data_IF_841535446818
#
_entry.id   IF_841535446818
#
_cell.length_a   1.000
_cell.length_b   1.000
_cell.length_c   1.000
_cell.angle_alpha   90.00
_cell.angle_beta   90.00
_cell.angle_gamma   90.00
#
_symmetry.space_group_name_H-M   'P 1'
#
loop_
_entity.id
_entity.type
_entity.pdbx_description
1 polymer ?
#
# COMPACT_ATOMS: atom_id res chain seq x y z
N UNK A 1 2.00 26.94 9.68
CA UNK A 1 3.51 26.34 9.58
C UNK A 1 3.42 25.27 8.86
N UNK A 2 4.08 25.18 8.15
CA UNK A 2 4.85 23.76 7.37
C UNK A 2 6.26 23.48 7.70
N UNK A 3 6.16 22.34 7.93
CA UNK A 3 7.38 21.41 7.81
C UNK A 3 6.91 19.96 7.29
N UNK A 4 8.18 19.29 6.65
CA UNK A 4 8.39 18.29 6.36
C UNK A 4 9.77 17.14 6.41
N UNK A 5 9.87 16.17 6.95
CA UNK A 5 11.13 15.05 7.12
C UNK A 5 10.83 14.48 5.98
N UNK A 6 12.23 14.57 5.48
CA UNK A 6 12.72 14.23 3.99
C UNK A 6 13.22 12.67 3.99
N UNK A 7 12.70 12.04 3.79
CA UNK A 7 13.33 10.45 2.93
C UNK A 7 13.66 10.72 1.48
N UNK A 8 15.01 10.09 1.48
CA UNK A 8 15.51 9.67 -0.06
C UNK A 8 15.25 8.37 -0.63
N UNK A 9 14.18 7.96 -0.77
CA UNK A 9 14.09 6.49 -1.67
C UNK A 9 14.02 6.60 -2.99
N UNK A 10 14.21 7.60 -3.89
CA UNK A 10 14.09 7.49 -5.44
C UNK A 10 15.61 8.65 -5.94
N UNK A 11 16.72 8.17 -6.34
CA UNK A 11 17.19 9.34 -6.61
C UNK A 11 16.84 11.02 -6.88
N UNK A 12 15.96 11.49 -7.81
CA UNK A 12 15.14 12.31 -7.74
C UNK A 12 14.70 13.30 -6.43
N UNK A 13 14.51 12.45 -5.60
CA UNK A 13 14.13 12.09 -4.14
C UNK A 13 15.12 13.75 -3.57
N UNK A 14 16.48 13.23 -3.90
CA UNK A 14 17.73 14.51 -3.16
C UNK A 14 17.54 15.93 -4.00
N UNK A 15 16.94 16.20 -4.77
CA UNK A 15 16.50 17.61 -4.87
C UNK A 15 15.12 17.97 -4.39
N UNK A 16 14.32 17.32 -3.76
CA UNK A 16 13.00 18.04 -3.16
C UNK A 16 13.39 18.83 -2.47
N UNK A 17 12.61 20.22 -2.11
CA UNK A 17 12.71 21.45 -1.62
C UNK A 17 11.59 21.14 -1.24
N UNK A 18 11.04 20.15 0.45
CA UNK A 18 9.48 20.57 0.79
C UNK A 18 10.39 21.15 2.29
N UNK A 19 9.03 21.67 3.00
CA UNK A 19 7.91 22.74 2.00
C UNK A 19 7.99 23.86 0.92
N UNK A 20 7.84 23.44 -0.09
CA UNK A 20 7.75 24.44 -1.12
C UNK A 20 7.10 25.90 -1.26
N UNK A 21 7.70 27.08 -1.24
CA UNK A 21 6.58 27.90 -1.38
C UNK A 21 6.43 29.08 -2.64
N UNK A 22 5.68 28.72 -3.62
CA UNK A 22 5.81 29.60 -4.70
C UNK A 22 5.19 30.82 -4.59
N UNK A 23 6.36 31.68 -4.41
CA UNK A 23 6.33 33.13 -4.13
C UNK A 23 5.46 33.81 -5.21
N UNK A 24 5.32 33.55 -6.39
CA UNK A 24 4.85 34.25 -7.57
C UNK A 24 3.37 34.27 -7.35
N UNK A 25 2.73 32.77 -7.20
CA UNK A 25 0.98 32.29 -6.88
C UNK A 25 0.40 32.66 -5.46
N UNK A 26 1.56 32.46 -4.36
CA UNK A 26 1.50 32.53 -3.04
C UNK A 26 0.80 31.08 -2.18
N UNK A 27 1.25 30.22 -3.55
CA UNK A 27 1.05 28.74 -2.25
C UNK A 27 2.28 27.95 -1.67
N UNK A 28 1.71 27.40 -0.81
CA UNK A 28 2.39 26.81 -0.02
C UNK A 28 2.12 25.34 0.05
N UNK A 29 2.91 24.58 -0.66
CA UNK A 29 2.49 22.76 -1.20
C UNK A 29 4.10 22.06 0.01
N UNK A 30 3.54 21.11 0.60
CA UNK A 30 4.07 19.80 0.99
C UNK A 30 3.37 18.50 0.48
N UNK A 31 4.94 17.18 0.50
CA UNK A 31 4.12 16.48 -0.53
C UNK A 31 4.95 14.65 0.95
N UNK A 32 4.15 14.10 0.76
CA UNK A 32 5.09 12.73 0.88
C UNK A 32 4.33 12.22 -0.29
N UNK A 33 5.41 11.51 -1.34
CA UNK A 33 5.06 10.94 -2.42
C UNK A 33 5.87 10.22 -3.26
N UNK A 34 5.42 9.25 -3.81
CA UNK A 34 6.31 8.41 -4.54
C UNK A 34 5.50 8.03 -5.83
N UNK A 35 5.65 8.69 -7.17
CA UNK A 35 4.75 8.41 -8.43
C UNK A 35 5.12 7.04 -8.84
N UNK A 36 4.09 6.54 -9.15
CA UNK A 36 4.08 5.24 -10.08
C UNK A 36 4.20 5.08 -12.04
N UNK A 37 3.16 6.50 -12.36
CA UNK A 37 2.78 6.81 -13.49
C UNK A 37 3.51 8.01 -14.09
N UNK A 38 5.31 8.13 -13.57
CA UNK A 38 5.62 9.68 -13.59
C UNK A 38 5.99 9.92 -14.82
N UNK A 39 6.39 9.24 -15.88
CA UNK A 39 6.87 9.50 -17.36
C UNK A 39 5.58 9.37 -18.18
N UNK A 40 3.95 9.23 -17.42
CA UNK A 40 2.95 9.73 -18.54
C UNK A 40 2.33 10.78 -17.91
N UNK A 41 2.73 11.27 -16.73
CA UNK A 41 2.73 12.58 -15.75
C UNK A 41 3.56 13.69 -16.53
N UNK A 42 5.38 13.32 -16.81
CA UNK A 42 5.99 14.14 -17.26
C UNK A 42 5.39 14.28 -18.78
N UNK A 43 4.91 13.57 -19.34
CA UNK A 43 4.85 13.89 -20.43
C UNK A 43 3.74 14.44 -21.25
N UNK A 44 2.18 14.44 -19.93
CA UNK A 44 1.11 15.26 -19.81
C UNK A 44 1.60 16.68 -19.70
N UNK A 45 2.36 16.78 -18.95
CA UNK A 45 2.53 17.98 -18.24
C UNK A 45 3.66 18.98 -19.61
N UNK A 46 4.24 18.59 -20.16
CA UNK A 46 4.96 18.79 -20.94
C UNK A 46 6.10 18.92 -20.62
N UNK A 47 6.56 18.58 -19.32
CA UNK A 47 7.75 18.78 -18.60
C UNK A 47 9.51 17.15 -18.87
N UNK A 48 10.43 18.29 -19.21
CA UNK A 48 11.65 17.48 -20.17
C UNK A 48 12.44 17.12 -18.83
N UNK A 49 12.52 17.89 -17.76
CA UNK A 49 13.61 17.72 -16.87
C UNK A 49 13.16 16.36 -16.09
N UNK A 50 14.08 15.19 -16.27
CA UNK A 50 14.24 13.93 -15.89
C UNK A 50 14.25 13.82 -14.24
N UNK A 51 15.43 14.95 -13.76
CA UNK A 51 15.39 15.03 -12.39
C UNK A 51 14.31 15.28 -11.64
N UNK A 52 13.30 16.06 -12.10
CA UNK A 52 12.08 16.22 -11.48
C UNK A 52 11.95 16.02 -10.01
N UNK A 53 11.83 15.88 -9.12
CA UNK A 53 11.16 15.81 -7.81
C UNK A 53 9.52 15.04 -7.86
N UNK A 54 9.32 14.26 -7.11
CA UNK A 54 7.85 13.58 -7.26
C UNK A 54 7.06 14.74 -6.78
N UNK A 55 7.71 15.35 -5.70
CA UNK A 55 6.31 16.69 -4.96
C UNK A 55 6.46 17.45 -5.92
N UNK A 56 7.55 17.89 -6.92
CA UNK A 56 7.47 19.14 -7.77
C UNK A 56 6.38 19.00 -8.41
N UNK A 57 6.93 17.61 -9.44
CA UNK A 57 5.92 17.20 -10.42
C UNK A 57 4.44 17.01 -9.81
N UNK A 58 4.26 17.01 -9.02
CA UNK A 58 2.44 16.64 -8.33
C UNK A 58 2.15 17.97 -8.19
N UNK A 59 3.11 18.80 -7.90
CA UNK A 59 2.95 20.82 -7.51
C UNK A 59 2.43 21.02 -9.12
N UNK A 60 2.94 20.50 -9.98
CA UNK A 60 2.86 20.85 -11.29
C UNK A 60 1.87 20.22 -11.61
N UNK A 61 1.18 19.26 -11.70
CA UNK A 61 -0.09 18.69 -11.70
C UNK A 61 -1.17 19.25 -10.75
N UNK A 62 -0.99 19.97 -10.21
CA UNK A 62 -1.92 20.89 -9.38
C UNK A 62 -2.27 21.93 -10.28
N UNK A 63 -0.98 22.79 -10.19
CA UNK A 63 -1.16 24.00 -11.15
C UNK A 63 -1.98 24.02 -12.19
N UNK A 64 -1.87 22.60 -13.30
CA UNK A 64 -2.35 22.36 -14.69
C UNK A 64 -3.85 21.78 -14.50
N UNK A 65 -4.53 20.84 -13.13
CA UNK A 65 -5.80 20.31 -13.22
C UNK A 65 -6.00 20.82 -11.73
N UNK A 66 -6.09 21.59 -10.97
CA UNK A 66 -6.38 21.85 -9.96
C UNK A 66 -6.61 21.46 -8.74
N UNK A 67 -7.76 21.54 -7.93
CA UNK A 67 -8.10 20.08 -7.04
C UNK A 67 -8.39 18.68 -7.29
N UNK A 68 -8.53 18.49 -8.83
CA UNK A 68 -8.43 17.16 -9.41
C UNK A 68 -7.61 16.68 -10.04
N UNK A 69 -6.30 16.99 -9.60
CA UNK A 69 -5.06 16.77 -10.13
C UNK A 69 -4.32 15.47 -9.28
N UNK A 70 -5.27 14.90 -8.56
CA UNK A 70 -4.96 13.04 -7.97
C UNK A 70 -5.60 12.33 -9.28
N UNK A 71 -6.47 12.93 -9.26
CA UNK A 71 -7.19 12.22 -10.63
C UNK A 71 -5.93 11.21 -11.32
N UNK A 72 -5.29 11.99 -11.85
CA UNK A 72 -4.47 12.14 -12.53
C UNK A 72 -3.01 11.05 -12.48
N UNK A 73 -3.15 11.31 -10.83
CA UNK A 73 -1.63 10.65 -10.32
C UNK A 73 -1.91 9.16 -10.15
N UNK A 74 -0.99 8.22 -10.44
CA UNK A 74 -0.94 6.77 -9.42
C UNK A 74 0.13 6.63 -8.86
N UNK A 75 0.29 5.82 -7.58
CA UNK A 75 1.41 6.08 -6.55
C UNK A 75 0.95 6.04 -5.26
N UNK A 76 1.99 6.00 -4.31
CA UNK A 76 1.15 6.56 -2.95
C UNK A 76 2.00 8.08 -2.69
N UNK A 77 0.85 8.62 -2.39
CA UNK A 77 0.88 9.76 -1.88
C UNK A 77 0.14 10.19 -0.53
N UNK A 78 0.54 11.67 -0.13
CA UNK A 78 -0.18 12.38 0.79
C UNK A 78 0.50 14.12 0.31
N UNK A 79 -0.84 15.14 0.27
CA UNK A 79 -0.30 16.63 0.03
C UNK A 79 -1.02 17.56 1.05
N UNK A 80 -0.72 18.35 1.41
CA UNK A 80 -0.65 19.70 1.95
C UNK A 80 -0.92 20.68 1.20
N UNK A 81 -1.80 21.62 0.89
CA UNK A 81 -1.77 23.31 -0.21
C UNK A 81 -2.43 24.10 0.63
N UNK A 82 -1.72 25.18 0.85
CA UNK A 82 -2.56 26.12 1.60
C UNK A 82 -2.22 27.45 0.35
N UNK A 83 -3.64 27.99 -0.14
CA UNK A 83 -3.79 29.04 -0.45
C UNK A 83 -4.29 30.31 -0.34
N UNK A 84 -3.30 31.13 0.23
CA UNK A 84 -3.56 32.22 1.40
C UNK A 84 -4.63 33.54 0.74
N UNK A 85 -4.32 33.72 -0.51
CA UNK A 85 -5.74 34.42 -1.36
C UNK A 85 -6.61 33.66 -1.41
N UNK A 86 -7.16 32.86 -1.33
CA UNK A 86 -8.13 32.19 -1.25
C UNK A 86 -8.86 31.44 0.20
N UNK A 87 -7.79 32.11 1.29
CA UNK A 87 -8.01 31.41 2.17
C UNK A 87 -8.59 29.58 2.47
N UNK A 88 -7.78 29.02 1.43
CA UNK A 88 -8.31 27.63 0.95
C UNK A 88 -6.91 26.42 1.58
N UNK A 89 -7.39 25.61 2.45
CA UNK A 89 -6.21 24.67 2.40
C UNK A 89 -7.28 23.21 2.49
N UNK A 90 -5.82 22.38 1.69
CA UNK A 90 -6.55 21.10 1.46
C UNK A 90 -5.33 20.40 1.50
N UNK A 91 -5.90 19.11 1.96
CA UNK A 91 -5.37 17.87 1.94
C UNK A 91 -5.77 16.74 1.21
N UNK A 92 -4.70 16.06 0.90
CA UNK A 92 -4.92 15.06 -0.11
C UNK A 92 -4.39 13.42 0.35
N UNK A 93 -4.83 12.04 0.57
CA UNK A 93 -4.10 11.16 0.51
C UNK A 93 -4.59 10.32 -0.57
N UNK A 94 -4.11 9.02 -0.82
CA UNK A 94 -3.92 8.19 -2.14
C UNK A 94 -5.42 7.51 -2.29
N UNK A 95 -5.50 6.54 -3.64
CA UNK A 95 -6.40 6.14 -3.49
C UNK A 95 -6.86 4.97 -2.90
N UNK A 96 -6.01 4.51 -2.09
CA UNK A 96 -5.50 3.06 -1.44
C UNK A 96 -5.43 3.54 0.35
N UNK A 97 -4.91 4.81 0.56
CA UNK A 97 -4.54 5.00 1.83
C UNK A 97 -3.38 4.84 2.52
N UNK A 98 -2.26 4.75 1.08
CA UNK A 98 -0.82 4.01 1.68
C UNK A 98 0.19 5.28 2.55
N UNK A 99 -0.39 6.28 2.03
CA UNK A 99 0.57 7.68 2.94
C UNK A 99 -1.12 8.40 3.25
N UNK A 100 -0.90 8.02 5.02
CA UNK A 100 -1.98 8.58 5.25
C UNK A 100 -2.00 10.42 6.13
N UNK A 101 -2.81 10.85 6.26
CA UNK A 101 -2.59 11.88 6.98
C UNK A 101 -3.55 12.10 8.11
N UNK A 102 -3.40 12.55 9.05
CA UNK A 102 -4.18 12.33 10.23
C UNK A 102 -4.20 14.22 10.73
N UNK A 103 -5.72 14.47 11.40
CA UNK A 103 -5.89 15.93 11.07
C UNK A 103 -6.83 16.09 12.32
N UNK A 104 -6.45 17.34 13.36
CA UNK A 104 -7.73 17.87 13.97
C UNK A 104 -7.99 19.04 13.30
N UNK A 105 -9.44 19.54 13.50
CA UNK A 105 -9.68 21.07 13.37
C UNK A 105 -9.74 21.44 15.22
N UNK A 106 -9.08 22.68 15.27
CA UNK A 106 -9.54 23.08 16.96
C UNK A 106 -9.59 24.85 16.66
N UNK A 107 -11.01 25.07 17.35
CA UNK A 107 -11.72 26.40 16.61
C UNK A 107 -11.44 26.64 15.48
N UNK A 108 -10.16 27.37 14.54
CA UNK A 108 -10.17 27.90 13.08
C UNK A 108 -8.86 27.44 12.90
N UNK A 109 -8.03 26.73 14.31
CA UNK A 109 -7.00 26.26 13.28
C UNK A 109 -6.71 24.68 12.90
N UNK A 110 -6.55 24.24 11.70
CA UNK A 110 -6.22 22.83 11.16
C UNK A 110 -5.02 22.53 11.45
N UNK A 111 -4.72 21.65 12.54
CA UNK A 111 -3.45 20.47 12.54
C UNK A 111 -3.72 19.80 11.81
N UNK A 112 -2.59 19.59 11.38
CA UNK A 112 -2.27 18.11 10.34
C UNK A 112 -0.59 16.98 10.42
N UNK A 113 -0.60 16.06 10.37
CA UNK A 113 0.67 15.26 10.35
C UNK A 113 0.30 13.78 10.11
N UNK A 114 1.32 13.16 9.65
CA UNK A 114 1.86 11.96 8.91
C UNK A 114 1.74 11.18 10.45
N UNK A 115 2.21 11.13 11.60
CA UNK A 115 2.13 10.55 12.95
C UNK A 115 1.07 11.54 13.83
N UNK A 116 1.42 10.92 15.09
CA UNK A 116 0.35 11.61 15.95
C UNK A 116 1.29 12.22 16.92
N UNK A 117 2.26 12.45 16.93
CA UNK A 117 3.53 13.53 17.29
C UNK A 117 2.95 14.57 17.74
N UNK A 118 2.85 15.20 16.52
CA UNK A 118 2.41 16.68 16.79
C UNK A 118 1.46 16.42 17.46
N UNK A 119 0.21 16.08 16.96
CA UNK A 119 -0.99 16.17 18.71
C UNK A 119 -0.45 16.10 20.33
N UNK A 120 0.15 15.22 20.02
CA UNK A 120 0.90 14.89 21.39
C UNK A 120 1.53 16.02 21.93
N UNK A 121 2.45 16.39 21.14
CA UNK A 121 2.90 17.78 21.37
C UNK A 121 1.89 19.41 21.66
N UNK A 122 1.23 19.24 20.91
CA UNK A 122 0.32 20.53 20.49
C UNK A 122 -0.76 20.41 21.74
N UNK A 123 -1.26 19.72 22.20
CA UNK A 123 -2.35 19.53 22.67
C UNK A 123 -2.52 18.73 23.96
N UNK A 124 -3.10 19.14 24.78
CA UNK A 124 -3.13 19.07 26.33
C UNK A 124 -4.09 17.38 26.50
N UNK A 125 -3.25 17.39 27.80
CA UNK A 125 -3.88 15.34 28.18
C UNK A 125 -5.83 15.48 27.65
N UNK A 126 -6.27 16.69 28.35
CA UNK A 126 -7.76 17.04 28.23
C UNK A 126 -7.96 16.93 26.68
N UNK A 127 -7.24 17.34 25.64
CA UNK A 127 -8.03 17.70 24.20
C UNK A 127 -7.72 16.37 23.58
N UNK A 128 -6.26 15.29 24.11
CA UNK A 128 -6.47 14.62 23.64
C UNK A 128 -6.75 13.22 23.66
N UNK A 129 -8.04 13.03 23.95
CA UNK A 129 -8.55 11.69 25.01
C UNK A 129 -8.65 10.41 24.13
N UNK A 130 -8.31 9.79 24.78
CA UNK A 130 -8.61 8.40 23.81
C UNK A 130 -10.01 8.02 23.79
N UNK A 131 -9.74 7.72 22.55
CA UNK A 131 -11.21 7.03 21.92
C UNK A 131 -11.88 5.97 22.48
N UNK A 132 -12.91 5.64 23.29
CA UNK A 132 -13.53 4.54 23.92
C UNK A 132 -13.86 3.74 22.71
N UNK A 133 -15.06 4.43 21.19
CA UNK A 133 -15.09 3.31 20.09
C UNK A 133 -13.72 2.87 19.35
N UNK A 134 -12.53 3.60 19.54
CA UNK A 134 -11.82 3.19 18.96
C UNK A 134 -11.03 1.69 19.63
N UNK A 135 -10.84 1.84 21.37
CA UNK A 135 -10.36 1.09 21.86
C UNK A 135 -11.57 -0.17 21.73
N UNK A 136 -12.92 0.01 22.33
CA UNK A 136 -13.42 -1.35 21.75
C UNK A 136 -13.54 -1.83 20.41
N UNK A 137 -13.54 -1.29 19.56
CA UNK A 137 -13.50 -1.50 17.71
C UNK A 137 -12.15 -2.16 17.87
N UNK A 138 -10.88 -2.04 18.50
CA UNK A 138 -9.64 -2.79 18.51
C UNK A 138 -9.40 -4.04 19.50
N UNK A 139 -10.07 -3.93 20.01
CA UNK A 139 -10.56 -5.09 21.43
C UNK A 139 -10.98 -6.28 20.79
N UNK A 140 -12.26 -6.04 19.83
CA UNK A 140 -13.04 -6.57 19.53
C UNK A 140 -12.70 -7.48 17.97
N UNK A 141 -11.91 -6.98 17.07
CA UNK A 141 -10.94 -7.45 15.66
C UNK A 141 -10.68 -6.28 15.53
N UNK A 142 -9.30 -6.37 16.32
CA UNK A 142 -7.89 -5.12 15.14
C UNK A 142 -8.14 -5.03 13.61
N UNK A 143 -8.15 -6.32 13.11
CA UNK A 143 -8.44 -6.11 11.70
C UNK A 143 -9.53 -5.60 11.19
N UNK A 144 -10.43 -5.59 11.82
CA UNK A 144 -11.85 -5.04 11.18
C UNK A 144 -12.31 -3.33 11.99
N UNK A 145 -11.55 -3.33 12.54
CA UNK A 145 -11.99 -1.83 13.32
C UNK A 145 -11.64 -0.92 11.80
N UNK A 146 -10.10 -0.89 11.43
CA UNK A 146 -9.64 0.02 10.17
C UNK A 146 -11.06 0.02 9.24
N UNK A 147 -11.18 -1.22 8.90
CA UNK A 147 -12.32 -1.28 7.66
C UNK A 147 -13.70 -0.92 8.30
N UNK A 148 -14.08 -1.04 9.15
CA UNK A 148 -15.33 -0.66 9.78
C UNK A 148 -15.33 0.76 10.24
N UNK A 149 -14.46 0.98 10.43
CA UNK A 149 -14.49 2.80 10.58
C UNK A 149 -13.34 3.47 10.25
N UNK A 150 -13.00 3.68 8.99
CA UNK A 150 -12.65 4.30 8.20
C UNK A 150 -12.62 5.64 8.68
N UNK A 151 -11.23 6.28 9.32
CA UNK A 151 -11.28 7.54 9.65
C UNK A 151 -10.82 7.68 11.40
N UNK A 152 -11.44 6.29 11.90
CA UNK A 152 -11.26 6.55 13.38
C UNK A 152 -9.92 6.67 13.95
N UNK A 153 -9.58 7.29 15.07
CA UNK A 153 -8.35 6.99 15.50
C UNK A 153 -8.32 6.92 16.96
N UNK A 154 -6.94 6.16 17.51
CA UNK A 154 -7.05 6.70 19.40
C UNK A 154 -7.49 7.73 19.59
N UNK A 155 -7.40 8.48 19.27
CA UNK A 155 -7.92 9.91 19.82
C UNK A 155 -9.48 10.65 19.38
N UNK A 156 -10.00 10.79 20.39
CA UNK A 156 -11.40 11.53 19.80
C UNK A 156 -11.48 12.71 19.02
N UNK A 157 -10.47 13.71 18.96
CA UNK A 157 -10.36 14.36 18.18
C UNK A 157 -9.57 14.70 17.20
N UNK A 158 -8.91 13.63 16.74
CA UNK A 158 -8.06 13.26 15.46
C UNK A 158 -8.27 12.34 14.87
N UNK A 159 -8.93 12.95 13.45
CA UNK A 159 -9.12 11.70 12.46
C UNK A 159 -8.19 11.68 11.28
N UNK A 160 -8.08 10.10 11.02
CA UNK A 160 -7.48 9.91 9.74
C UNK A 160 -7.80 10.00 8.42
N UNK A 161 -7.55 10.57 7.33
CA UNK A 161 -8.31 11.11 6.21
C UNK A 161 -8.29 9.75 5.37
N UNK A 162 -9.46 9.44 4.60
CA UNK A 162 -9.83 8.26 4.40
C UNK A 162 -9.04 8.37 2.97
N UNK A 163 -8.66 6.99 2.68
CA UNK A 163 -8.21 6.42 1.37
C UNK A 163 -9.49 7.07 0.08
N UNK A 164 -8.43 7.90 -0.37
CA UNK A 164 -9.75 8.32 -2.07
C UNK A 164 -10.57 9.26 -1.40
N UNK A 165 -10.11 10.80 -0.53
CA UNK A 165 -10.34 11.85 0.04
C UNK A 165 -9.70 12.41 -0.28
N UNK A 166 -10.23 13.85 -0.49
CA UNK A 166 -9.13 14.85 0.27
C UNK A 166 -10.60 15.69 1.10
N UNK A 167 -9.33 16.73 2.09
CA UNK A 167 -10.52 17.85 3.01
C UNK A 167 -9.76 19.00 2.08
N UNK A 168 -11.28 19.88 2.32
CA UNK A 168 -10.90 21.45 1.65
C UNK A 168 -11.36 22.00 2.97
N UNK A 169 -10.17 22.59 3.24
CA UNK A 169 -11.60 23.76 4.37
C UNK A 169 -10.72 25.30 3.80
N UNK A 170 -12.25 26.28 4.10
CA UNK A 170 -12.32 27.31 3.50
C UNK A 170 -13.35 28.14 4.30
N UNK A 171 -12.93 29.23 4.39
CA UNK A 171 -13.66 30.11 5.20
C UNK A 171 -14.55 29.82 6.55
N UNK A 172 -13.73 28.72 7.17
CA UNK A 172 -13.84 28.02 8.30
C UNK A 172 -14.50 27.09 8.51
N UNK A 173 -15.22 26.61 6.91
CA UNK A 173 -15.61 25.33 6.77
C UNK A 173 -14.58 24.36 6.25
N UNK A 174 -15.19 23.11 7.15
CA UNK A 174 -14.32 21.63 6.64
C UNK A 174 -15.15 20.94 5.65
N UNK A 175 -14.91 20.46 4.86
CA UNK A 175 -15.49 19.45 3.62
C UNK A 175 -14.83 17.85 3.64
N UNK A 176 -15.14 16.84 2.98
CA UNK A 176 -14.09 15.65 2.75
C UNK A 176 -14.76 15.19 1.63
N UNK A 177 -14.51 15.52 0.53
CA UNK A 177 -14.68 15.12 -0.37
C UNK A 177 -13.88 13.43 -0.92
N UNK A 178 -14.95 13.04 -1.21
CA UNK A 178 -14.06 11.64 -2.20
C UNK A 178 -14.09 11.79 -3.71
N UNK A 179 -12.62 11.62 -4.18
CA UNK A 179 -12.36 12.00 -5.58
C UNK A 179 -12.33 10.68 -6.26
N UNK A 180 -12.53 9.50 -5.90
CA UNK A 180 -12.44 8.57 -6.95
C UNK A 180 -12.72 6.82 -5.66
N UNK A 181 -13.37 6.40 -7.09
CA UNK A 181 -14.27 5.18 -6.21
C UNK A 181 -14.15 3.92 -7.23
N UNK A 182 -13.73 2.82 -6.95
CA UNK A 182 -13.57 1.48 -8.10
C UNK A 182 -14.96 1.07 -8.64
N UNK A 183 -15.97 1.28 -7.80
CA UNK A 183 -17.69 1.13 -8.96
C UNK A 183 -17.53 1.92 -10.32
N UNK A 184 -17.04 3.21 -9.70
CA UNK A 184 -16.74 4.19 -11.24
C UNK A 184 -16.21 3.63 -12.71
N UNK A 185 -15.41 2.79 -12.20
CA UNK A 185 -14.53 2.26 -13.22
C UNK A 185 -15.71 1.94 -14.60
N UNK A 186 -14.90 1.85 -15.47
CA UNK A 186 -15.69 1.42 -16.99
C UNK A 186 -15.28 0.04 -16.96
N UNK A 187 -16.69 -0.95 -16.86
CA UNK A 187 -16.59 -2.14 -17.47
C UNK A 187 -16.44 -2.52 -19.34
N UNK A 188 -14.97 -3.58 -18.80
CA UNK A 188 -14.73 -3.67 -20.43
C UNK A 188 -15.44 -5.15 -20.64
N UNK A 189 -15.73 -5.55 -21.87
CA UNK A 189 -16.10 -6.30 -22.59
C UNK A 189 -15.39 -6.85 -23.79
N UNK A 190 -14.80 -7.86 -23.60
CA UNK A 190 -13.91 -8.73 -24.85
C UNK A 190 -15.10 -10.38 -24.82
N UNK A 191 -14.96 -10.16 -26.25
CA UNK A 191 -15.15 -11.60 -26.98
C UNK A 191 -15.09 -12.68 -26.39
N UNK A 192 -13.22 -12.80 -26.27
CA UNK A 192 -12.76 -14.18 -25.93
C UNK A 192 -12.35 -13.49 -24.54
N UNK A 193 -11.91 -15.11 -23.99
CA UNK A 193 -11.68 -15.16 -22.50
C UNK A 193 -9.70 -14.86 -22.30
N UNK A 194 -9.24 -14.82 -23.45
CA UNK A 194 -7.74 -14.77 -23.77
C UNK A 194 -7.88 -13.46 -23.66
N UNK A 195 -8.37 -12.55 -23.97
CA UNK A 195 -8.15 -11.15 -24.02
C UNK A 195 -8.52 -10.79 -22.83
N UNK A 196 -9.02 -10.91 -21.98
CA UNK A 196 -8.94 -10.57 -20.27
C UNK A 196 -7.65 -11.08 -19.66
N UNK A 197 -7.42 -12.66 -19.83
CA UNK A 197 -5.83 -12.62 -18.90
C UNK A 197 -5.06 -11.92 -20.03
N UNK A 198 -4.78 -11.53 -20.71
CA UNK A 198 -3.81 -10.94 -22.18
C UNK A 198 -3.99 -9.15 -20.92
N UNK A 199 -5.31 -8.69 -20.80
CA UNK A 199 -5.25 -7.60 -20.16
C UNK A 199 -4.53 -7.70 -18.75
N UNK A 200 -5.20 -8.34 -18.13
CA UNK A 200 -4.95 -8.97 -16.61
C UNK A 200 -3.23 -8.88 -16.38
N UNK A 201 -2.36 -9.61 -17.18
CA UNK A 201 -1.33 -10.18 -17.51
C UNK A 201 -0.39 -8.74 -17.45
N UNK A 202 -0.82 -8.30 -18.91
CA UNK A 202 0.15 -6.67 -19.00
C UNK A 202 -0.03 -5.35 -18.19
N UNK A 203 -1.25 -5.79 -17.83
CA UNK A 203 -1.52 -4.63 -16.32
C UNK A 203 -0.89 -5.19 -15.41
N UNK A 204 -0.71 -5.94 -15.20
CA UNK A 204 0.17 -6.69 -13.70
C UNK A 204 1.83 -6.55 -13.84
N UNK A 205 2.12 -7.08 -15.30
CA UNK A 205 2.98 -6.69 -15.47
C UNK A 205 3.71 -4.61 -15.15
N UNK A 206 3.00 -4.14 -15.98
CA UNK A 206 2.89 -3.06 -15.86
C UNK A 206 3.17 -1.93 -14.56
N UNK A 207 2.38 -2.85 -13.74
CA UNK A 207 2.53 -1.92 -12.26
C UNK A 207 3.71 -2.41 -11.77
N UNK A 208 4.34 -3.50 -11.66
CA UNK A 208 4.98 -4.00 -11.29
C UNK A 208 6.25 -3.59 -11.85
N UNK A 209 6.44 -3.39 -13.31
CA UNK A 209 7.87 -2.36 -13.73
C UNK A 209 7.48 -1.02 -13.26
N UNK A 210 6.81 -0.26 -13.13
CA UNK A 210 6.19 1.04 -12.92
C UNK A 210 7.27 1.31 -11.23
N UNK A 211 7.01 0.36 -10.61
CA UNK A 211 7.63 0.19 -9.10
C UNK A 211 9.18 -0.02 -8.83
N UNK A 212 9.80 -0.33 -9.64
CA UNK A 212 11.40 -0.47 -10.45
C UNK A 212 12.04 0.65 -11.00
N UNK A 213 11.90 1.81 -9.79
CA UNK A 213 12.80 2.76 -10.42
C UNK A 213 14.11 2.69 -10.68
N UNK A 214 14.81 3.60 -11.61
CA UNK A 214 15.90 3.83 -12.17
C UNK A 214 16.93 3.76 -10.95
N UNK A 215 18.12 3.33 -10.84
CA UNK A 215 18.73 3.64 -9.95
C UNK A 215 18.71 3.39 -8.21
N UNK A 216 17.37 2.55 -8.07
CA UNK A 216 17.32 2.31 -6.77
C UNK A 216 17.71 0.96 -6.17
N UNK A 217 17.85 0.45 -5.42
CA UNK A 217 18.06 -0.82 -5.00
C UNK A 217 16.73 -1.77 -4.05
N UNK A 218 16.32 -2.60 -5.26
CA UNK A 218 15.42 -3.14 -4.52
C UNK A 218 14.94 -4.52 -4.01
N UNK A 219 14.66 -4.52 -2.60
CA UNK A 219 14.19 -6.00 -2.21
C UNK A 219 12.67 -6.67 -2.67
N UNK A 220 12.69 -7.77 -2.56
CA UNK A 220 11.38 -8.26 -2.69
C UNK A 220 11.12 -9.19 -1.52
N UNK A 221 10.07 -9.32 -1.06
CA UNK A 221 9.21 -10.95 -0.10
C UNK A 221 8.92 -11.92 -1.12
N UNK A 222 9.68 -13.12 -0.94
CA UNK A 222 9.47 -14.35 -1.77
C UNK A 222 8.83 -15.26 -0.62
N UNK A 223 8.24 -16.14 -0.97
CA UNK A 223 7.22 -17.07 -0.38
C UNK A 223 7.21 -18.58 -1.44
N UNK A 224 6.51 -19.46 -1.14
CA UNK A 224 6.28 -20.45 -2.69
C UNK A 224 4.99 -20.17 -2.87
N UNK A 225 4.42 -18.85 -2.27
CA UNK A 225 2.81 -18.07 -2.78
C UNK A 225 2.95 -17.59 -3.78
N UNK A 226 1.69 -17.62 -4.67
CA UNK A 226 1.64 -17.30 -6.24
C UNK A 226 1.55 -15.53 -6.62
N UNK A 227 1.60 -15.00 -5.42
CA UNK A 227 1.43 -13.83 -5.19
C UNK A 227 2.84 -12.78 -5.22
N UNK A 228 3.83 -13.51 -4.24
CA UNK A 228 4.95 -12.90 -3.95
C UNK A 228 5.81 -13.27 -6.01
N UNK A 229 5.70 -14.85 -5.90
CA UNK A 229 6.29 -15.19 -7.09
C UNK A 229 6.02 -14.89 -8.08
N UNK A 230 4.68 -14.35 -8.38
CA UNK A 230 4.78 -13.69 -9.69
C UNK A 230 5.25 -11.91 -9.77
N UNK A 231 5.11 -11.47 -8.73
CA UNK A 231 6.33 -10.09 -8.82
C UNK A 231 7.82 -10.28 -9.14
N UNK A 232 7.99 -11.31 -8.21
CA UNK A 232 9.92 -11.29 -8.40
C UNK A 232 9.80 -12.04 -10.13
N UNK A 233 9.00 -12.85 -10.64
CA UNK A 233 8.94 -13.29 -11.80
C UNK A 233 9.07 -12.51 -12.66
N UNK A 234 8.31 -11.43 -12.51
CA UNK A 234 8.09 -10.21 -13.55
C UNK A 234 9.57 -8.80 -12.98
N UNK A 235 9.72 -8.69 -11.97
CA UNK A 235 10.76 -7.93 -11.61
C UNK A 235 12.33 -8.75 -11.89
N UNK A 236 12.66 -9.56 -11.82
CA UNK A 236 14.02 -10.37 -11.84
C UNK A 236 14.54 -10.35 -13.30
N UNK A 237 13.47 -10.30 -14.34
CA UNK A 237 13.75 -10.63 -15.74
C UNK A 237 13.87 -9.02 -16.07
N UNK A 238 12.88 -7.78 -15.49
CA UNK A 238 13.28 -6.49 -15.86
C UNK A 238 14.35 -6.12 -15.01
N UNK A 239 14.97 -6.31 -14.10
CA UNK A 239 16.31 -5.87 -13.66
C UNK A 239 17.28 -6.33 -14.37
N UNK A 240 17.58 -7.92 -14.84
CA UNK A 240 18.38 -8.37 -15.54
C UNK A 240 18.61 -7.26 -16.59
N UNK A 241 17.96 -6.92 -17.56
CA UNK A 241 18.26 -6.12 -18.76
C UNK A 241 18.85 -4.96 -18.53
N UNK A 242 18.75 -4.65 -16.70
CA UNK A 242 19.56 -3.17 -16.36
C UNK A 242 20.80 -3.70 -16.17
N UNK A 243 21.45 -4.61 -16.01
CA UNK A 243 22.32 -5.11 -14.87
C UNK A 243 22.06 -5.06 -13.97
N UNK A 244 20.64 -4.98 -12.75
CA UNK A 244 20.47 -5.00 -11.65
C UNK A 244 20.14 -6.24 -11.12
N UNK A 245 20.49 -5.86 -9.48
CA UNK A 245 20.54 -7.44 -8.86
C UNK A 245 18.68 -7.02 -8.06
N UNK A 246 18.52 -8.11 -7.69
CA UNK A 246 17.03 -8.00 -7.39
C UNK A 246 17.30 -8.95 -5.65
N UNK A 247 17.39 -8.35 -4.75
CA UNK A 247 17.43 -8.79 -3.10
C UNK A 247 16.28 -9.94 -3.25
N UNK A 248 15.96 -10.85 -2.89
CA UNK A 248 14.70 -11.42 -1.91
C UNK A 248 14.79 -11.86 -0.74
N UNK A 249 13.82 -12.02 -0.52
CA UNK A 249 13.90 -12.55 1.27
C UNK A 249 12.72 -13.35 1.77
N UNK A 250 13.34 -14.53 2.48
CA UNK A 250 11.91 -15.93 2.38
C UNK A 250 12.74 -15.74 4.29
N UNK A 251 11.46 -15.80 5.26
CA UNK A 251 11.04 -16.15 6.58
C UNK A 251 11.16 -17.46 6.58
N UNK A 252 12.22 -18.03 7.16
CA UNK A 252 12.34 -19.22 7.74
C UNK A 252 12.09 -19.62 9.25
N UNK A 253 11.68 -20.88 10.00
CA UNK A 253 11.98 -21.38 10.76
C UNK A 253 13.21 -21.46 11.40
N UNK A 254 13.14 -21.42 12.79
CA UNK A 254 14.51 -21.49 13.38
C UNK A 254 14.94 -22.59 13.52
N UNK A 255 16.23 -23.51 13.18
CA UNK A 255 16.88 -24.84 13.36
C UNK A 255 16.27 -25.50 14.50
N UNK A 256 16.14 -24.98 15.63
CA UNK A 256 16.36 -25.20 16.96
C UNK A 256 14.54 -25.93 17.31
N UNK A 257 13.82 -24.83 16.43
CA UNK A 257 12.60 -25.23 16.58
C UNK A 257 11.40 -26.35 15.61
N UNK A 258 11.45 -27.58 16.86
CA UNK A 258 10.61 -28.65 16.74
C UNK A 258 9.52 -28.57 16.15
N UNK A 259 8.88 -28.24 14.99
CA UNK A 259 7.28 -28.65 14.53
C UNK A 259 6.69 -29.68 14.34
N UNK A 260 5.91 -29.68 14.89
CA UNK A 260 4.50 -30.98 13.91
C UNK A 260 3.71 -30.01 12.85
N UNK A 261 4.60 -30.49 11.07
CA UNK A 261 3.49 -29.94 10.57
C UNK A 261 2.62 -30.61 10.06
N UNK A 262 1.03 -29.86 9.94
CA UNK A 262 0.23 -29.90 10.04
C UNK A 262 0.50 -30.45 7.82
N UNK A 263 -0.54 -31.08 7.35
CA UNK A 263 -0.93 -31.75 5.94
C UNK A 263 -0.93 -30.52 5.19
N UNK A 264 -1.38 -29.22 5.57
CA UNK A 264 -1.63 -28.37 4.69
C UNK A 264 -1.01 -26.90 5.00
N UNK A 265 0.21 -26.93 5.54
CA UNK A 265 1.00 -26.14 6.13
C UNK A 265 2.28 -26.55 5.98
N UNK A 266 3.20 -25.40 5.32
CA UNK A 266 4.44 -25.56 5.12
C UNK A 266 5.70 -24.85 5.65
N UNK A 267 5.78 -24.97 7.10
CA UNK A 267 6.67 -23.74 7.47
C UNK A 267 7.42 -23.81 7.17
N UNK A 268 8.48 -24.24 6.10
CA UNK A 268 9.94 -24.03 5.74
C UNK A 268 9.31 -24.04 4.19
N UNK A 269 9.69 -22.68 3.63
CA UNK A 269 9.04 -22.75 2.02
C UNK A 269 10.47 -22.49 1.35
N UNK A 270 11.89 -23.08 1.91
CA UNK A 270 13.12 -22.50 1.65
C UNK A 270 13.54 -23.53 0.12
N UNK A 271 12.95 -24.73 0.05
CA UNK A 271 13.11 -25.68 -0.74
C UNK A 271 12.49 -25.11 -2.39
N UNK A 272 11.33 -24.71 -2.05
CA UNK A 272 9.94 -24.39 -3.21
C UNK A 272 10.80 -23.01 -3.69
N UNK A 273 11.10 -22.06 -2.47
CA UNK A 273 12.07 -20.66 -3.42
C UNK A 273 13.02 -20.78 -3.89
N UNK A 274 14.19 -21.61 -3.53
CA UNK A 274 15.46 -22.24 -4.30
C UNK A 274 15.03 -22.45 -5.40
N UNK A 275 14.07 -23.08 -5.95
CA UNK A 275 13.44 -23.47 -7.25
C UNK A 275 13.24 -22.21 -7.76
N UNK A 276 12.76 -21.31 -7.53
CA UNK A 276 12.38 -19.92 -8.29
C UNK A 276 13.50 -19.35 -8.00
N UNK A 277 14.45 -18.86 -7.14
CA UNK A 277 15.76 -18.41 -7.60
C UNK A 277 16.27 -19.07 -8.61
N UNK A 278 16.82 -20.14 -8.83
CA UNK A 278 17.26 -21.30 -10.20
C UNK A 278 16.99 -20.26 -11.32
N UNK A 279 15.61 -19.73 -11.31
CA UNK A 279 15.22 -19.67 -12.70
C UNK A 279 16.03 -18.12 -13.30
N UNK A 280 16.38 -17.23 -11.84
CA UNK A 280 16.55 -16.19 -12.36
C UNK A 280 18.07 -15.50 -11.83
N UNK A 281 19.07 -15.50 -12.68
CA UNK A 281 20.87 -15.40 -12.59
C UNK A 281 20.97 -14.05 -11.64
N UNK A 282 20.01 -13.06 -11.89
CA UNK A 282 20.37 -11.73 -11.25
C UNK A 282 19.53 -11.56 -9.68
N UNK A 283 19.17 -13.13 -9.32
CA UNK A 283 18.67 -12.62 -7.68
C UNK A 283 19.34 -13.33 -6.84
N UNK A 284 19.37 -12.41 -5.82
CA UNK A 284 20.32 -12.67 -3.98
C UNK A 284 19.46 -13.20 -3.11
N UNK A 285 19.15 -14.18 -2.79
CA UNK A 285 18.23 -14.41 -1.97
C UNK A 285 18.96 -14.83 -0.72
N UNK A 286 18.16 -14.05 0.20
CA UNK A 286 18.43 -14.04 1.47
C UNK A 286 17.50 -14.79 2.39
N UNK A 287 17.60 -15.60 3.49
CA UNK A 287 16.78 -16.47 4.48
C UNK A 287 17.03 -16.32 6.23
N UNK A 288 15.87 -15.93 6.56
CA UNK A 288 15.91 -14.59 8.05
C UNK A 288 14.68 -15.98 8.51
N UNK A 289 16.03 -16.18 9.70
CA UNK A 289 15.46 -17.29 10.91
C UNK A 289 14.62 -16.70 12.10
N UNK A 290 15.10 -15.68 12.38
CA UNK A 290 14.47 -14.73 12.87
C UNK A 290 15.24 -15.60 14.51
N UNK A 291 16.68 -15.67 14.74
CA UNK A 291 17.19 -16.23 15.78
C UNK A 291 17.45 -16.04 16.76
N UNK A 292 17.02 -16.37 17.86
CA UNK A 292 16.99 -15.35 19.38
C UNK A 292 15.85 -14.82 19.58
N UNK A 293 14.97 -14.61 18.47
CA UNK A 293 13.66 -13.22 18.94
C UNK A 293 12.34 -13.87 18.65
N UNK A 294 11.23 -13.32 19.06
CA UNK A 294 10.10 -13.65 19.60
C UNK A 294 9.27 -12.79 19.22
N UNK A 295 7.81 -12.46 18.98
CA UNK A 295 6.60 -11.95 18.74
C UNK A 295 6.83 -10.53 19.65
N UNK A 296 7.28 -11.11 20.46
CA UNK A 296 7.34 -9.22 21.82
C UNK A 296 8.75 -8.54 21.75
N UNK A 297 9.67 -9.28 20.89
CA UNK A 297 11.03 -8.63 21.02
C UNK A 297 11.13 -6.96 20.57
N UNK A 298 10.69 -6.61 19.34
CA UNK A 298 10.15 -5.52 18.70
C UNK A 298 8.89 -4.82 19.07
N UNK A 299 8.07 -5.18 19.80
CA UNK A 299 6.87 -4.88 20.08
C UNK A 299 6.46 -4.03 20.69
N UNK A 300 7.37 -3.48 21.72
CA UNK A 300 7.53 -1.78 22.69
C UNK A 300 8.18 -0.54 21.58
N UNK A 301 8.90 -1.30 20.50
CA UNK A 301 9.58 -0.20 19.84
C UNK A 301 8.92 -0.01 18.73
N UNK A 302 7.79 -0.81 18.35
CA UNK A 302 7.00 -0.71 17.04
C UNK A 302 5.52 0.29 17.60
N UNK A 303 5.18 -0.33 18.72
CA UNK A 303 4.03 0.84 19.12
C UNK A 303 4.59 2.10 19.75
N UNK A 304 5.85 2.14 20.48
CA UNK A 304 6.56 3.69 20.63
C UNK A 304 6.73 4.57 19.30
N UNK A 305 7.19 3.84 18.30
CA UNK A 305 7.01 4.13 16.85
C UNK A 305 5.53 4.60 15.80
N UNK A 306 4.74 3.79 15.93
CA UNK A 306 3.67 4.07 15.34
C UNK A 306 2.31 4.36 15.97
N UNK A 307 2.29 4.07 17.13
CA UNK A 307 1.49 5.16 18.42
C UNK A 307 -0.07 3.51 17.86
N UNK A 308 0.06 2.50 17.25
CA UNK A 308 -0.71 1.85 17.46
C UNK A 308 -0.71 0.10 17.46
N UNK A 309 -1.80 -0.43 17.67
CA UNK A 309 -1.60 -1.94 17.92
C UNK A 309 -1.00 -2.74 16.75
N UNK A 310 -0.12 -3.57 16.78
CA UNK A 310 0.12 -4.28 15.29
C UNK A 310 -1.02 -5.25 15.15
N UNK A 311 -1.90 -5.60 14.34
CA UNK A 311 -2.42 -6.45 13.85
C UNK A 311 -1.92 -8.14 14.29
N UNK A 312 -0.96 -8.53 13.89
CA UNK A 312 -0.34 -9.55 14.07
C UNK A 312 1.51 -9.41 14.74
N UNK A 313 1.16 -9.72 15.41
CA UNK A 313 2.44 -9.02 16.26
C UNK A 313 3.79 -10.52 16.03
N UNK A 314 3.09 -11.61 15.81
CA UNK A 314 3.72 -12.92 15.51
C UNK A 314 5.14 -12.46 13.95
N UNK A 315 4.39 -11.82 13.35
CA UNK A 315 5.43 -11.41 11.91
C UNK A 315 6.33 -10.22 12.81
N UNK A 316 5.99 -9.46 13.83
CA UNK A 316 7.00 -8.58 13.73
C UNK A 316 8.36 -8.45 13.54
N UNK A 317 9.15 -9.26 14.06
CA UNK A 317 10.29 -9.79 14.24
C UNK A 317 10.90 -10.16 12.80
N UNK A 318 10.28 -11.08 11.84
CA UNK A 318 10.58 -11.00 10.32
C UNK A 318 10.78 -9.80 9.76
N UNK A 319 9.30 -9.35 9.82
CA UNK A 319 9.46 -8.24 9.20
C UNK A 319 10.39 -7.02 9.70
N UNK A 320 10.74 -6.89 10.94
CA UNK A 320 12.15 -5.76 11.50
C UNK A 320 13.01 -6.60 10.79
N UNK A 321 13.61 -7.78 10.83
CA UNK A 321 14.91 -8.14 10.56
C UNK A 321 15.05 -8.23 8.47
N UNK A 322 14.08 -8.09 8.10
CA UNK A 322 14.07 -8.55 6.71
C UNK A 322 14.12 -6.77 6.75
N UNK A 323 13.20 -5.66 7.14
CA UNK A 323 13.61 -4.44 6.46
C UNK A 323 14.67 -3.94 6.55
N UNK A 324 15.43 -4.20 8.48
CA UNK A 324 16.84 -3.92 8.56
C UNK A 324 17.52 -4.45 7.73
N UNK A 325 18.03 -5.34 7.53
CA UNK A 325 18.88 -5.75 6.11
C UNK A 325 18.93 -5.50 5.02
N UNK A 326 17.12 -5.73 4.64
CA UNK A 326 17.81 -4.80 2.97
C UNK A 326 17.74 -3.31 2.97
N UNK A 327 17.62 -2.45 4.37
CA UNK A 327 18.25 -1.18 4.46
C UNK A 327 19.62 -1.18 4.44
N UNK A 328 20.23 -1.91 5.26
CA UNK A 328 21.65 -2.33 5.07
C UNK A 328 22.69 -2.47 4.06
N UNK A 329 21.48 -3.16 3.30
CA UNK A 329 22.35 -3.29 1.55
C UNK A 329 21.89 -2.16 0.82
N UNK A 330 21.47 -1.66 1.16
CA UNK A 330 20.78 -0.01 0.28
C UNK A 330 19.57 0.06 -0.64
N UNK A 331 18.74 -1.26 -0.04
CA UNK A 331 17.34 -1.40 -0.75
C UNK A 331 16.95 -0.32 -0.17
N UNK A 332 15.83 0.86 -1.16
CA UNK A 332 15.17 1.60 -0.54
C UNK A 332 14.00 1.11 -0.98
N UNK A 333 13.57 0.50 -2.06
CA UNK A 333 12.00 -0.25 -2.15
C UNK A 333 12.06 -1.73 -1.76
N UNK A 334 10.75 -2.21 -1.34
CA UNK A 334 11.05 -3.09 -0.79
C UNK A 334 9.22 -4.27 -1.26
N UNK A 335 9.45 -4.82 -2.30
CA UNK A 335 8.19 -5.17 -3.13
C UNK A 335 7.51 -6.33 -2.05
N UNK A 336 6.05 -6.27 -2.27
CA UNK A 336 5.21 -7.57 -1.37
C UNK A 336 4.22 -8.17 -2.32
N UNK A 337 3.97 -9.04 -1.61
CA UNK A 337 2.46 -10.30 -1.88
C UNK A 337 1.21 -9.75 -1.44
N UNK A 338 1.81 -8.48 -0.32
CA UNK A 338 0.69 -8.20 0.08
C UNK A 338 -0.53 -7.89 -0.57
N UNK A 339 -1.87 -8.33 0.20
CA UNK A 339 -3.17 -7.90 -0.27
C UNK A 339 -3.44 -8.48 -1.87
N UNK A 340 -2.85 -9.67 -2.31
CA UNK A 340 -2.59 -10.31 -3.49
C UNK A 340 -3.97 -11.00 -3.61
N UNK A 341 -4.28 -11.63 -2.50
CA UNK A 341 -5.84 -12.31 -2.00
C UNK A 341 -6.87 -11.28 -2.44
N UNK A 342 -6.72 -10.24 -2.02
CA UNK A 342 -8.03 -9.36 -1.95
C UNK A 342 -8.11 -8.31 -3.11
N UNK A 343 -6.76 -8.81 -4.07
CA UNK A 343 -7.17 -7.82 -5.53
C UNK A 343 -6.56 -8.81 -6.61
N UNK A 344 -5.60 -9.13 -7.00
CA UNK A 344 -5.44 -10.07 -8.14
C UNK A 344 -5.83 -11.21 -8.26
N UNK A 345 -5.63 -11.97 -7.21
CA UNK A 345 -6.30 -13.52 -7.20
C UNK A 345 -7.69 -13.85 -6.01
N UNK A 346 -7.99 -12.28 -5.91
CA UNK A 346 -9.42 -12.20 -5.36
C UNK A 346 -10.77 -12.65 -5.69
N UNK A 347 -11.30 -13.53 -5.45
CA UNK A 347 -12.66 -14.56 -5.70
C UNK A 347 -12.65 -15.92 -5.18
N UNK A 348 -14.06 -15.97 -4.73
CA UNK A 348 -14.20 -17.45 -4.04
C UNK A 348 -15.37 -17.87 -4.64
N UNK A 349 -15.60 -19.15 -4.82
CA UNK A 349 -16.37 -20.01 -5.76
C UNK A 349 -17.95 -19.78 -5.10
N UNK A 350 -18.57 -19.27 -3.67
CA UNK A 350 -19.70 -19.33 -3.29
C UNK A 350 -19.87 -18.12 -3.70
N UNK A 351 -19.58 -16.96 -3.89
CA UNK A 351 -19.53 -15.64 -4.79
C UNK A 351 -19.94 -15.61 -5.93
N UNK A 352 -18.85 -16.39 -6.39
CA UNK A 352 -19.14 -15.97 -7.75
C UNK A 352 -20.18 -17.24 -8.66
N UNK A 353 -20.79 -18.01 -7.92
CA UNK A 353 -21.89 -19.07 -8.22
C UNK A 353 -23.29 -18.35 -7.67
N UNK A 354 -23.30 -17.41 -6.40
CA UNK A 354 -24.15 -16.47 -5.95
C UNK A 354 -24.81 -15.65 -6.69
N UNK A 355 -23.48 -14.80 -7.46
CA UNK A 355 -24.01 -14.17 -8.45
C UNK A 355 -24.01 -14.42 -9.94
N UNK A 356 -23.96 -15.57 -10.39
CA UNK A 356 -24.45 -15.87 -11.33
C UNK A 356 -26.14 -16.79 -11.48
N UNK A 357 -26.49 -17.28 -10.06
CA UNK A 357 -27.95 -17.58 -9.97
C UNK A 357 -28.63 -16.59 -9.74
N UNK A 358 -27.77 -15.27 -9.11
CA UNK A 358 -28.49 -14.28 -9.05
C UNK A 358 -28.86 -13.35 -10.26
N UNK A 359 -28.23 -13.62 -11.30
CA UNK A 359 -28.41 -13.02 -12.44
C UNK A 359 -29.12 -13.87 -13.96
N UNK A 360 -29.28 -15.13 -12.76
CA UNK A 360 -29.78 -16.17 -14.01
C UNK A 360 -29.10 -17.12 -14.74
N UNK A 361 -27.74 -17.09 -14.86
CA UNK A 361 -26.53 -18.09 -15.18
C UNK A 361 -26.48 -19.29 -14.77
N UNK A 362 -27.60 -20.29 -14.44
CA UNK A 362 -27.36 -21.06 -13.98
C UNK A 362 -26.72 -22.52 -14.36
N UNK A 363 -26.94 -22.52 -15.75
CA UNK A 363 -25.79 -23.43 -16.41
C UNK A 363 -24.34 -23.10 -15.71
N UNK A 364 -23.83 -21.74 -15.96
CA UNK A 364 -22.62 -21.18 -15.83
C UNK A 364 -22.63 -21.87 -14.14
N UNK A 365 -23.35 -21.46 -13.04
CA UNK A 365 -22.73 -21.78 -12.19
C UNK A 365 -22.56 -23.29 -11.37
N UNK A 366 -23.83 -23.55 -12.32
CA UNK A 366 -23.15 -25.45 -12.30
C UNK A 366 -22.05 -25.76 -12.60
N UNK A 367 -21.61 -25.03 -13.98
CA UNK A 367 -20.40 -25.36 -14.06
C UNK A 367 -19.31 -24.91 -13.27
N UNK A 368 -19.19 -23.82 -12.70
CA UNK A 368 -18.08 -23.53 -11.85
C UNK A 368 -18.37 -24.28 -10.76
N UNK A 369 -19.17 -24.71 -10.13
CA UNK A 369 -19.33 -25.79 -9.27
C UNK A 369 -18.41 -27.00 -9.41
N UNK A 370 -18.80 -27.40 -10.81
CA UNK A 370 -18.53 -28.96 -10.77
C UNK A 370 -17.03 -28.53 -11.36
N UNK A 371 -15.99 -27.80 -11.66
CA UNK A 371 -14.40 -27.17 -11.89
C UNK A 371 -14.13 -27.22 -10.56
N UNK A 372 -14.89 -26.29 -9.64
CA UNK A 372 -14.17 -26.08 -8.42
C UNK A 372 -13.92 -27.46 -8.18
N UNK A 373 -15.14 -28.41 -7.65
CA UNK A 373 -14.87 -29.71 -6.87
C UNK A 373 -13.61 -30.37 -7.65
N UNK A 374 -13.45 -30.94 -9.02
CA UNK A 374 -12.99 -31.27 -9.79
C UNK A 374 -11.02 -30.87 -9.25
N UNK A 375 -11.50 -29.56 -9.58
CA UNK A 375 -9.69 -29.14 -9.54
C UNK A 375 -8.99 -29.25 -8.09
N UNK A 376 -10.13 -28.88 -7.08
CA UNK A 376 -9.61 -29.28 -5.74
C UNK A 376 -10.00 -30.68 -4.83
N UNK A 377 -10.38 -31.88 -5.75
CA UNK A 377 -10.63 -32.79 -5.09
C UNK A 377 -11.65 -32.86 -3.92
N UNK A 378 -12.61 -31.93 -4.01
CA UNK A 378 -13.55 -32.22 -2.88
C UNK A 378 -14.35 -32.96 -3.23
N UNK A 379 -15.06 -33.60 -2.34
CA UNK A 379 -16.21 -34.43 -2.54
C UNK A 379 -17.44 -33.41 -2.60
N UNK A 380 -18.60 -33.92 -3.30
CA UNK A 380 -19.98 -33.32 -3.65
C UNK A 380 -20.45 -33.01 -2.38
N UNK A 381 -20.57 -33.99 -1.69
CA UNK A 381 -21.32 -33.69 0.03
C UNK A 381 -20.69 -32.68 0.83
N UNK A 382 -19.66 -32.72 1.22
CA UNK A 382 -19.11 -31.03 1.48
C UNK A 382 -19.73 -30.07 0.94
N UNK A 383 -19.64 -29.67 -0.17
CA UNK A 383 -19.70 -28.64 -0.90
C UNK A 383 -21.84 -27.72 -0.87
N UNK A 384 -22.09 -29.22 -0.48
CA UNK A 384 -24.07 -28.69 -0.45
C UNK A 384 -24.34 -28.76 1.52
N UNK A 385 -23.46 -28.72 2.36
CA UNK A 385 -23.42 -28.65 3.84
C UNK A 385 -22.86 -27.53 3.97
N UNK A 386 -22.17 -26.55 3.22
CA UNK A 386 -21.77 -24.75 3.38
C UNK A 386 -22.90 -24.37 2.83
#
# INVERSE_FOLDING_TARGET
YFACGHQYFTPEAVHEILPYHDKERNIFFTADCILDNRPELMQELHITDADIPDGLLSYHAYLTWGERFVEHLLGAFSFAIYVPDADTFLLYTDHVGNRCINYSLQGQTLYFCTTYDLFKECFSSEQLKLSEKWITACESEPSACMLAFPGLTPFEEVFQLKAAHYIKYTNGKLSEIQYWKPQKCKKIHYREEEQYKDLVVQTFRKCVEDLLRPGTQIAANLSSGLDSTSIVSIAAPFLEKRGEILHTYTSIPDEAHDYESDAYFVPDESSAVKKTVACFPNIKSHFIDCKGENALTHLKKFVEEYDLPIKSAINLSWIYQVNHDAHARGCTIQLTGQMGNGTLSYGDILSLTYHQMRTFHLIQAKQSICDFLKKNHVPKKYFLHT
#
